data_IF_053959984116
#
_entry.id   IF_053959984116
#
_cell.length_a   1.000
_cell.length_b   1.000
_cell.length_c   1.000
_cell.angle_alpha   90.00
_cell.angle_beta   90.00
_cell.angle_gamma   90.00
#
_symmetry.space_group_name_H-M   'P 1'
#
loop_
_entity.id
_entity.type
_entity.pdbx_description
1 polymer ?
#
# COMPACT_ATOMS: atom_id res chain seq x y z
N UNK A 1 -14.91 -12.70 19.66
CA UNK A 1 -14.68 -11.77 18.41
C UNK A 1 -13.46 -11.19 18.51
N UNK A 2 -12.25 -10.69 17.64
CA UNK A 2 -11.34 -9.57 17.65
C UNK A 2 -12.43 -8.01 16.56
N UNK A 3 -11.95 -7.04 17.22
CA UNK A 3 -12.69 -6.07 16.67
C UNK A 3 -11.86 -6.12 15.54
N UNK A 4 -12.39 -5.78 14.53
CA UNK A 4 -12.00 -5.22 13.08
C UNK A 4 -11.70 -3.90 13.39
N UNK A 5 -10.10 -3.57 12.97
CA UNK A 5 -9.85 -2.20 13.17
C UNK A 5 -10.24 -1.51 11.96
N UNK A 6 -11.86 -1.28 12.16
CA UNK A 6 -11.99 0.10 10.70
C UNK A 6 -11.16 1.09 10.36
N UNK A 7 -10.37 1.21 9.27
CA UNK A 7 -9.85 2.20 9.13
C UNK A 7 -10.60 3.61 9.72
N UNK A 8 -9.55 4.41 10.18
CA UNK A 8 -10.32 5.65 10.67
C UNK A 8 -9.22 6.87 10.63
N UNK A 9 -9.42 7.81 9.71
CA UNK A 9 -8.46 8.94 9.32
C UNK A 9 -8.10 9.69 10.51
N UNK A 10 -8.76 9.41 11.36
CA UNK A 10 -8.54 9.89 12.96
C UNK A 10 -7.07 9.56 13.01
N UNK A 11 -7.16 8.64 13.09
CA UNK A 11 -5.53 7.53 13.72
C UNK A 11 -4.39 7.68 12.69
N UNK A 12 -4.84 7.87 11.18
CA UNK A 12 -3.82 8.23 11.24
C UNK A 12 -2.39 8.94 11.11
N UNK A 13 -1.32 8.47 11.15
CA UNK A 13 0.22 8.84 11.58
C UNK A 13 0.35 9.49 9.61
N UNK A 14 1.38 10.09 9.53
CA UNK A 14 1.92 10.95 7.57
C UNK A 14 3.12 10.14 7.84
N UNK A 15 3.31 9.32 6.89
CA UNK A 15 4.20 8.24 6.64
C UNK A 15 4.42 8.52 5.18
N UNK A 16 6.15 8.98 5.21
CA UNK A 16 7.00 8.91 3.92
C UNK A 16 7.49 7.67 3.19
N UNK A 17 7.02 6.31 2.55
CA UNK A 17 7.77 5.53 2.15
C UNK A 17 8.85 5.78 0.87
N UNK A 18 9.79 5.31 1.11
CA UNK A 18 10.68 5.28 0.18
C UNK A 18 10.94 3.64 -0.69
N UNK A 19 11.83 3.25 -1.16
CA UNK A 19 12.25 2.43 -2.20
C UNK A 19 13.02 2.51 -3.35
N UNK A 20 13.34 1.95 -3.66
CA UNK A 20 14.35 1.87 -4.94
C UNK A 20 13.06 2.42 -6.38
N UNK A 21 12.17 1.38 -6.26
CA UNK A 21 11.11 1.86 -7.38
C UNK A 21 9.98 2.06 -6.98
N UNK A 22 8.90 2.86 -6.70
CA UNK A 22 7.77 3.14 -6.89
C UNK A 22 6.87 2.91 -8.03
N UNK A 23 6.53 2.04 -8.80
CA UNK A 23 5.43 1.65 -10.30
C UNK A 23 4.58 2.75 -9.73
N UNK A 24 3.74 3.98 -10.12
CA UNK A 24 2.54 4.70 -9.83
C UNK A 24 1.45 4.22 -11.25
N UNK A 25 1.76 4.01 -12.15
CA UNK A 25 0.80 3.36 -12.94
C UNK A 25 0.33 5.04 -13.64
N UNK A 26 1.23 6.22 -13.91
CA UNK A 26 0.57 7.17 -14.47
C UNK A 26 1.46 7.09 -15.77
N UNK A 27 1.05 7.33 -16.64
CA UNK A 27 1.90 7.31 -18.11
C UNK A 27 2.71 8.48 -18.13
N UNK A 28 2.51 9.50 -17.20
CA UNK A 28 3.40 10.65 -17.40
C UNK A 28 4.81 10.80 -16.06
N UNK A 29 4.41 9.66 -15.30
CA UNK A 29 5.23 10.19 -14.24
C UNK A 29 5.34 8.11 -13.17
N UNK A 30 5.06 7.20 -14.56
CA UNK A 30 5.55 6.00 -14.45
C UNK A 30 6.07 5.64 -12.79
N UNK A 31 7.11 5.53 -12.79
CA UNK A 31 7.83 5.34 -11.75
C UNK A 31 8.25 6.75 -10.49
N UNK A 32 8.48 6.16 -9.33
CA UNK A 32 9.24 7.22 -8.17
C UNK A 32 9.96 6.41 -7.25
N UNK A 33 9.77 7.15 -6.04
CA UNK A 33 11.34 7.02 -5.14
C UNK A 33 10.77 7.30 -3.95
N UNK A 34 9.85 7.98 -3.95
CA UNK A 34 9.10 8.45 -2.24
C UNK A 34 7.85 8.31 -3.01
N UNK A 35 6.80 8.13 -1.66
CA UNK A 35 5.36 8.85 -1.68
C UNK A 35 5.31 8.93 0.04
N UNK A 36 4.21 10.37 0.03
CA UNK A 36 3.99 10.89 1.58
C UNK A 36 2.25 10.18 1.55
N UNK A 37 1.84 9.15 2.40
CA UNK A 37 0.89 8.87 2.76
C UNK A 37 0.25 9.25 4.24
N UNK A 38 -0.85 9.69 3.67
CA UNK A 38 -1.65 10.09 4.81
C UNK A 38 -3.12 10.30 5.21
N UNK A 39 -3.90 10.27 6.32
CA UNK A 39 -5.30 9.95 5.82
C UNK A 39 -6.10 9.13 5.10
N UNK A 40 -4.97 8.36 4.52
CA UNK A 40 -5.65 6.82 4.00
C UNK A 40 -5.76 7.54 2.24
N UNK A 41 -5.11 8.67 1.96
CA UNK A 41 -4.63 9.06 0.63
C UNK A 41 -3.13 8.78 0.41
N UNK A 42 -2.63 8.93 -0.67
CA UNK A 42 -1.40 9.28 -1.42
C UNK A 42 -1.43 10.68 -1.43
N UNK A 43 -0.60 11.98 -0.10
CA UNK A 43 -0.76 13.08 -0.84
C UNK A 43 0.50 13.78 -1.49
N UNK A 44 1.14 12.89 -1.97
CA UNK A 44 2.27 13.02 -3.42
C UNK A 44 3.34 12.02 -3.19
N UNK A 45 3.67 11.82 -4.51
CA UNK A 45 4.30 10.80 -4.92
C UNK A 45 5.58 10.89 -6.06
N UNK A 46 6.78 10.86 -6.15
CA UNK A 46 7.88 11.17 -7.02
C UNK A 46 9.16 11.20 -6.17
N UNK A 47 10.44 12.12 -6.37
CA UNK A 47 11.17 12.34 -5.49
C UNK A 47 10.92 12.54 -3.91
N UNK A 48 11.91 11.92 -3.40
CA UNK A 48 11.95 12.05 -1.63
C UNK A 48 12.01 13.92 -1.59
N UNK A 49 12.30 14.83 -1.99
CA UNK A 49 12.48 16.36 -1.94
C UNK A 49 11.27 16.86 -2.14
N UNK A 50 10.40 16.75 -2.97
CA UNK A 50 9.50 16.64 -3.81
C UNK A 50 8.06 16.07 -2.31
N UNK A 51 8.48 14.89 -1.51
CA UNK A 51 7.38 14.22 -0.82
C UNK A 51 7.79 15.13 0.34
N UNK A 52 8.87 15.43 0.84
CA UNK A 52 9.07 15.95 2.12
C UNK A 52 8.62 17.61 1.69
N UNK A 53 8.79 18.36 0.78
CA UNK A 53 8.01 19.65 0.51
C UNK A 53 6.62 19.56 0.71
N UNK A 54 5.82 18.45 0.45
CA UNK A 54 4.47 18.33 0.60
C UNK A 54 3.97 18.21 1.74
N UNK A 55 5.33 17.38 3.05
CA UNK A 55 5.08 17.05 3.81
C UNK A 55 4.86 18.49 4.61
N UNK A 56 6.01 19.42 4.16
CA UNK A 56 6.15 20.48 5.17
C UNK A 56 4.99 21.63 4.57
N UNK A 57 4.32 21.69 3.62
CA UNK A 57 3.30 22.50 2.95
C UNK A 57 1.80 22.23 4.09
N UNK A 58 1.75 20.59 4.36
CA UNK A 58 0.41 19.94 5.57
C UNK A 58 0.58 20.19 7.02
N UNK A 59 2.10 20.81 6.88
CA UNK A 59 2.39 20.88 8.64
C UNK A 59 2.39 19.26 9.19
N UNK A 60 3.56 18.87 8.80
CA UNK A 60 3.13 17.40 9.34
C UNK A 60 4.11 16.66 9.36
N UNK A 61 4.84 16.05 10.83
CA UNK A 61 6.01 15.33 10.63
C UNK A 61 5.97 13.78 10.33
N UNK A 62 6.16 13.22 9.23
CA UNK A 62 5.84 11.71 8.77
C UNK A 62 6.86 11.46 9.44
N UNK A 63 6.55 9.79 9.70
CA UNK A 63 7.75 8.69 10.33
C UNK A 63 8.11 8.30 8.92
N UNK A 64 9.73 8.09 8.34
CA UNK A 64 10.14 7.66 7.21
C UNK A 64 10.07 5.63 7.44
N UNK A 65 9.91 5.25 6.54
CA UNK A 65 10.15 3.91 6.56
C UNK A 65 10.86 3.40 5.00
N UNK A 66 11.64 3.13 5.00
CA UNK A 66 12.67 2.86 3.64
C UNK A 66 12.41 1.35 3.57
N UNK A 67 11.94 0.92 2.30
CA UNK A 67 12.28 -0.31 1.75
C UNK A 67 13.67 -0.58 1.02
N UNK A 68 14.60 0.24 0.92
CA UNK A 68 15.69 -0.56 -0.30
C UNK A 68 15.41 -0.46 -1.51
N UNK A 69 15.87 -1.82 -1.54
CA UNK A 69 15.75 -2.30 -2.77
C UNK A 69 14.82 -3.08 -3.34
N UNK A 70 13.08 -2.97 -2.63
CA UNK A 70 12.22 -3.06 -2.87
C UNK A 70 11.25 -2.36 -4.08
N UNK A 71 10.63 -3.28 -4.96
CA UNK A 71 9.57 -2.44 -5.95
C UNK A 71 8.29 -2.13 -5.44
N UNK A 72 7.68 -1.13 -5.13
CA UNK A 72 6.50 -1.30 -4.52
C UNK A 72 5.17 -0.71 -5.65
N UNK A 73 4.50 -1.46 -5.93
CA UNK A 73 3.14 -1.28 -6.51
C UNK A 73 1.89 -1.37 -6.22
N UNK A 74 0.95 -0.72 -6.86
CA UNK A 74 -0.74 -0.90 -6.73
C UNK A 74 -0.90 -2.01 -6.08
N UNK A 75 -1.49 -2.03 -5.36
CA UNK A 75 -2.32 -3.41 -4.57
C UNK A 75 -2.98 -3.91 -5.77
N UNK A 76 -3.16 -5.46 -5.58
CA UNK A 76 -4.17 -5.89 -6.93
C UNK A 76 -5.02 -6.46 -6.93
N UNK A 77 -5.92 -5.83 -7.81
CA UNK A 77 -7.34 -5.17 -8.08
C UNK A 77 -7.82 -6.68 -8.44
N UNK A 78 -8.96 -7.35 -7.73
CA UNK A 78 -9.44 -8.60 -8.13
C UNK A 78 -10.77 -8.15 -8.39
N UNK A 79 -11.61 -8.04 -9.82
CA UNK A 79 -12.83 -7.37 -10.50
C UNK A 79 -13.84 -8.20 -9.94
N UNK A 80 -13.28 -9.86 -9.93
CA UNK A 80 -14.60 -10.80 -9.75
C UNK A 80 -13.80 -12.18 -9.30
N UNK A 81 -14.33 -12.10 -7.31
CA UNK A 81 -14.04 -13.33 -6.61
C UNK A 81 -15.40 -13.74 -5.65
N UNK A 82 -14.73 -14.60 -5.29
CA UNK A 82 -16.66 -15.58 -4.47
C UNK A 82 -15.70 -15.65 -2.96
N UNK A 83 -15.11 -14.30 -2.29
CA UNK A 83 -14.53 -14.44 -0.58
C UNK A 83 -15.28 -15.44 0.23
N UNK A 84 -16.22 -15.68 0.27
CA UNK A 84 -17.14 -16.46 0.85
C UNK A 84 -16.75 -18.40 0.32
N UNK A 85 -16.72 -18.55 -0.57
CA UNK A 85 -16.53 -19.88 -0.82
C UNK A 85 -14.80 -20.31 -0.92
N UNK A 86 -14.47 -19.20 -1.16
CA UNK A 86 -12.44 -19.53 -1.18
C UNK A 86 -12.05 -19.45 0.17
N UNK A 87 -13.13 -18.54 1.55
CA UNK A 87 -12.84 -18.52 2.78
C UNK A 87 -13.18 -20.43 3.18
N UNK A 88 -14.10 -20.63 2.47
CA UNK A 88 -14.75 -22.62 2.73
C UNK A 88 -13.42 -22.97 2.27
N UNK A 89 -13.06 -23.06 0.99
CA UNK A 89 -11.96 -23.85 0.53
C UNK A 89 -11.13 -24.02 1.54
N UNK A 90 -10.26 -22.97 1.60
CA UNK A 90 -9.38 -22.67 2.60
C UNK A 90 -9.31 -23.74 3.91
N UNK A 91 -10.66 -24.04 4.64
CA UNK A 91 -10.47 -24.94 5.57
C UNK A 91 -11.37 -26.21 5.12
N UNK A 92 -11.38 -26.63 4.33
CA UNK A 92 -11.84 -27.87 3.84
C UNK A 92 -10.41 -29.01 3.92
N UNK A 93 -10.24 -29.91 3.73
CA UNK A 93 -9.76 -31.31 3.89
C UNK A 93 -9.31 -31.17 2.51
N UNK A 94 -8.04 -30.82 2.04
CA UNK A 94 -7.87 -31.15 0.95
C UNK A 94 -7.69 -32.75 0.37
N UNK A 95 -8.58 -33.35 -0.40
CA UNK A 95 -8.76 -34.49 -0.65
C UNK A 95 -8.62 -34.80 -1.92
N UNK A 96 -7.71 -33.57 -2.57
CA UNK A 96 -7.14 -33.81 -4.60
C UNK A 96 -6.49 -34.55 -4.62
N UNK A 97 -6.29 -35.10 -5.78
CA UNK A 97 -4.86 -35.91 -6.29
C UNK A 97 -3.86 -35.50 -5.95
N UNK A 98 -2.77 -35.81 -6.22
CA UNK A 98 -1.29 -35.42 -5.79
C UNK A 98 -0.77 -35.11 -6.89
N UNK A 99 -0.61 -33.17 -6.79
CA UNK A 99 -0.23 -32.48 -7.59
C UNK A 99 1.70 -33.37 -8.13
N UNK A 100 1.15 -33.23 -9.73
CA UNK A 100 2.46 -33.85 -10.30
C UNK A 100 3.41 -32.92 -10.59
#
# INVERSE_FOLDING_TARGET
MRPLATYDARDSRPIIVTAESIITVDDTAPTAQAMLVFRGLVEAVGTLDHVQDKASDLGVEPELVDFGKATIVPGFIDPHAHPLMFGQLLSWVDISPNKV
#
